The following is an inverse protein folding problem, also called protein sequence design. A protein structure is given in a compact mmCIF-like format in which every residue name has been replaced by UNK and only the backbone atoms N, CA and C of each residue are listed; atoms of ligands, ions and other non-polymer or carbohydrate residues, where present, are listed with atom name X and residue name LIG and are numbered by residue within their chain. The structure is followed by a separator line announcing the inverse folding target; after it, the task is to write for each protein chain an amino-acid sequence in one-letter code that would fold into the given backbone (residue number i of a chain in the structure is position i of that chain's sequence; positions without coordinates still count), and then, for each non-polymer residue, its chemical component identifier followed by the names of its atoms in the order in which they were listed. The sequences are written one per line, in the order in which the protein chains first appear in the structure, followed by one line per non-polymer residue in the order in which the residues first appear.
data_IF_804507250706
#
_entry.id   IF_804507250706
#
_cell.length_a   1.000
_cell.length_b   1.000
_cell.length_c   1.000
_cell.angle_alpha   90.00
_cell.angle_beta   90.00
_cell.angle_gamma   90.00
#
_symmetry.space_group_name_H-M   'P 1'
#
loop_
_entity.id
_entity.type
_entity.pdbx_description
1 polymer ?
#
# COMPACT_ATOMS: atom_id res chain seq x y z
N UNK A 1 -31.53 -5.02 -3.80
CA UNK A 1 -29.86 -4.95 -3.56
C UNK A 1 -28.93 -4.32 -4.53
N UNK A 2 -27.90 -3.18 -3.86
CA UNK A 2 -27.85 -2.00 -4.54
C UNK A 2 -26.47 -2.34 -5.66
N UNK A 3 -26.97 -1.99 -7.11
CA UNK A 3 -26.12 -2.50 -8.48
C UNK A 3 -25.25 -1.20 -9.06
N UNK A 4 -24.01 -1.88 -9.37
CA UNK A 4 -22.75 -1.45 -10.09
C UNK A 4 -22.34 -2.05 -10.68
N UNK A 5 -21.45 -1.13 -11.56
CA UNK A 5 -20.75 -1.81 -12.64
C UNK A 5 -19.81 -2.55 -12.15
N UNK A 6 -19.27 -1.83 -10.97
CA UNK A 6 -17.71 -2.33 -10.87
C UNK A 6 -17.86 -2.21 -9.23
N UNK A 7 -18.10 -2.75 -8.01
CA UNK A 7 -17.28 -2.90 -6.93
C UNK A 7 -15.99 -3.19 -6.75
N UNK A 8 -15.20 -2.21 -5.74
CA UNK A 8 -13.89 -2.52 -5.36
C UNK A 8 -14.11 -2.58 -3.76
N UNK A 9 -13.12 -3.44 -3.13
CA UNK A 9 -13.00 -3.60 -1.88
C UNK A 9 -12.09 -3.45 -1.74
N UNK A 10 -12.03 -2.59 -0.64
CA UNK A 10 -10.56 -1.44 0.33
C UNK A 10 -10.77 0.21 -0.17
N UNK A 11 -10.73 0.95 0.33
CA UNK A 11 -10.63 2.90 0.38
C UNK A 11 -9.20 2.86 0.51
N UNK A 12 -7.92 2.36 -0.02
CA UNK A 12 -6.81 2.47 0.40
C UNK A 12 -6.19 3.05 -1.18
N UNK A 13 -5.21 3.24 -1.55
CA UNK A 13 -4.03 3.78 -2.46
C UNK A 13 -4.60 3.41 -3.68
N UNK A 14 -4.80 2.13 -4.23
CA UNK A 14 -4.93 1.23 -5.27
C UNK A 14 -6.25 1.27 -5.69
N UNK A 15 -7.42 1.12 -4.63
CA UNK A 15 -8.75 1.41 -4.69
C UNK A 15 -9.43 2.59 -5.29
N UNK A 16 -8.67 3.55 -4.50
CA UNK A 16 -9.19 5.00 -5.11
C UNK A 16 -9.14 5.48 -5.97
N UNK A 17 -7.75 4.81 -6.44
CA UNK A 17 -7.01 5.62 -8.07
C UNK A 17 -8.02 4.64 -8.98
N UNK A 18 -8.03 3.05 -8.35
CA UNK A 18 -8.66 2.79 -9.72
C UNK A 18 -10.41 3.10 -9.57
N UNK A 19 -11.02 3.24 -8.63
CA UNK A 19 -12.71 3.54 -8.52
C UNK A 19 -12.56 5.26 -9.38
N UNK A 20 -11.40 6.39 -9.02
CA UNK A 20 -11.47 7.29 -10.13
C UNK A 20 -11.50 7.01 -11.27
N UNK A 21 -10.35 6.19 -11.99
CA UNK A 21 -10.03 6.14 -12.91
C UNK A 21 -11.48 4.69 -13.94
N UNK A 22 -11.75 3.99 -13.20
CA UNK A 22 -13.44 3.33 -13.33
C UNK A 22 -14.82 4.25 -13.79
N UNK A 23 -14.81 4.92 -12.94
CA UNK A 23 -15.61 6.32 -12.99
C UNK A 23 -15.52 7.28 -13.83
N UNK A 24 -14.10 7.89 -14.60
CA UNK A 24 -13.86 9.00 -15.22
C UNK A 24 -14.40 7.65 -16.92
N UNK A 25 -14.74 6.80 -17.01
CA UNK A 25 -15.28 5.85 -18.04
C UNK A 25 -16.04 5.60 -17.89
N UNK A 26 -17.09 6.71 -17.25
CA UNK A 26 -18.71 6.40 -17.19
C UNK A 26 -19.17 5.38 -16.18
N UNK A 27 -18.69 4.30 -15.77
CA UNK A 27 -18.79 3.62 -15.08
C UNK A 27 -19.09 3.60 -13.68
N UNK A 28 -20.54 3.03 -13.49
CA UNK A 28 -20.50 3.32 -11.98
C UNK A 28 -20.51 2.74 -10.67
N UNK A 29 -19.60 2.56 -9.92
CA UNK A 29 -18.69 2.58 -9.27
C UNK A 29 -19.27 2.49 -7.40
N UNK A 30 -18.46 1.44 -6.59
CA UNK A 30 -18.59 1.78 -5.21
C UNK A 30 -17.37 0.95 -4.72
N UNK A 31 -16.90 1.62 -3.31
CA UNK A 31 -15.90 0.91 -2.76
C UNK A 31 -16.46 0.70 -1.47
N UNK A 32 -16.36 -0.51 -1.25
CA UNK A 32 -16.66 -0.96 0.17
C UNK A 32 -15.01 -1.35 1.14
N UNK A 33 -15.37 -0.79 2.00
CA UNK A 33 -14.34 -0.79 3.16
C UNK A 33 -14.82 -0.59 5.11
N UNK A 34 -14.08 -1.65 5.44
CA UNK A 34 -14.39 -1.88 6.78
C UNK A 34 -14.28 -0.97 7.85
N UNK A 35 -13.01 -0.23 7.02
CA UNK A 35 -12.83 1.34 7.98
C UNK A 35 -13.58 2.24 8.27
N UNK A 36 -13.77 3.06 8.97
CA UNK A 36 -14.55 4.24 9.23
C UNK A 36 -13.91 5.31 8.56
N UNK A 37 -12.92 5.09 7.64
CA UNK A 37 -12.05 6.35 7.18
C UNK A 37 -11.64 5.90 6.40
N UNK A 38 -11.41 6.51 4.69
CA UNK A 38 -10.78 6.07 3.82
C UNK A 38 -9.25 6.58 3.92
N UNK A 39 -8.27 5.49 3.31
CA UNK A 39 -6.91 6.14 3.39
C UNK A 39 -6.01 5.99 4.21
N UNK A 40 -6.45 5.54 5.33
CA UNK A 40 -6.02 5.84 6.91
C UNK A 40 -3.97 5.00 6.61
N UNK A 41 -3.78 4.18 5.54
CA UNK A 41 -2.32 4.13 5.34
C UNK A 41 -1.56 4.98 4.39
N UNK A 42 -2.65 6.00 3.59
CA UNK A 42 -1.45 7.17 3.13
C UNK A 42 -1.24 8.27 4.07
N UNK A 43 -2.21 8.09 5.08
CA UNK A 43 -2.21 9.52 6.16
C UNK A 43 -1.20 9.35 6.85
N UNK A 44 -0.35 7.77 7.54
CA UNK A 44 0.31 7.50 8.31
C UNK A 44 1.86 7.97 7.47
N UNK A 45 1.86 7.44 6.42
CA UNK A 45 2.84 6.91 5.33
C UNK A 45 3.80 8.42 5.19
N UNK A 46 5.17 7.80 4.84
CA UNK A 46 6.03 9.23 4.82
C UNK A 46 6.36 9.84 5.90
N UNK A 47 5.77 9.43 7.68
CA UNK A 47 5.71 10.05 8.64
C UNK A 47 4.94 11.16 8.68
N UNK A 48 3.54 11.22 8.00
CA UNK A 48 2.60 11.79 7.61
C UNK A 48 2.12 12.82 6.51
N UNK A 49 4.02 12.87 5.85
CA UNK A 49 4.15 13.97 4.69
C UNK A 49 3.51 12.97 3.26
N UNK A 50 4.01 11.37 3.49
CA UNK A 50 3.38 10.99 1.84
C UNK A 50 4.34 10.95 0.90
N UNK A 51 5.39 9.74 0.96
CA UNK A 51 6.59 9.48 0.44
C UNK A 51 5.63 8.56 -0.84
N UNK A 52 5.22 9.47 -1.96
CA UNK A 52 3.61 9.52 -2.70
C UNK A 52 4.35 8.72 -4.70
N UNK A 53 6.08 8.70 -4.66
CA UNK A 53 6.30 8.04 -5.78
C UNK A 53 7.77 7.98 -5.50
N UNK A 54 8.77 7.50 -6.53
CA UNK A 54 9.73 7.91 -6.76
C UNK A 54 10.45 8.34 -7.83
N UNK A 55 11.36 8.98 -7.99
CA UNK A 55 12.01 9.41 -9.83
C UNK A 55 12.29 8.07 -10.46
N UNK A 56 13.32 7.84 -9.37
CA UNK A 56 13.78 5.89 -9.82
C UNK A 56 12.73 4.77 -9.98
N UNK A 57 11.97 4.71 -10.75
CA UNK A 57 10.99 3.54 -10.96
C UNK A 57 10.98 2.34 -12.27
N UNK A 58 12.06 1.31 -11.47
CA UNK A 58 12.22 0.51 -12.08
C UNK A 58 11.92 -0.70 -11.97
N UNK A 59 11.56 -1.80 -13.09
CA UNK A 59 11.05 -3.18 -12.72
C UNK A 59 11.75 -4.03 -11.43
N UNK A 60 13.26 -3.51 -11.32
CA UNK A 60 13.87 -4.39 -10.70
C UNK A 60 13.65 -3.95 -8.81
N UNK A 61 13.03 -2.89 -8.60
CA UNK A 61 12.94 -2.24 -7.56
C UNK A 61 11.43 -3.37 -6.78
N UNK A 62 10.70 -3.82 -7.53
CA UNK A 62 10.12 -4.76 -6.87
C UNK A 62 10.50 -6.73 -6.53
N UNK A 63 10.32 -6.40 -5.72
CA UNK A 63 10.38 -8.07 -5.03
C UNK A 63 9.22 -8.94 -5.50
N UNK A 64 9.36 -9.62 -6.75
CA UNK A 64 8.16 -10.86 -7.16
C UNK A 64 8.74 -12.38 -7.66
N UNK A 65 8.01 -13.12 -7.49
CA UNK A 65 8.06 -14.59 -7.99
C UNK A 65 8.49 -14.22 -9.37
N UNK A 66 7.52 -13.73 -9.71
CA UNK A 66 7.16 -13.35 -11.32
C UNK A 66 8.11 -11.72 -11.80
N UNK A 67 9.23 -11.41 -12.11
CA UNK A 67 10.40 -10.13 -11.97
C UNK A 67 9.74 -9.42 -13.03
N UNK A 68 8.83 -9.96 -13.91
CA UNK A 68 8.31 -9.67 -15.25
C UNK A 68 6.73 -8.68 -15.33
N UNK A 69 5.72 -9.17 -13.81
CA UNK A 69 4.50 -9.33 -13.91
C UNK A 69 4.52 -7.66 -14.03
N UNK A 70 4.88 -6.43 -13.05
CA UNK A 70 4.89 -4.78 -13.11
C UNK A 70 5.11 -4.50 -14.43
N UNK A 71 6.27 -4.96 -15.22
CA UNK A 71 6.79 -4.45 -16.24
C UNK A 71 5.76 -3.80 -17.79
N UNK A 72 4.34 -4.14 -17.59
CA UNK A 72 3.40 -3.61 -18.36
C UNK A 72 2.35 -2.37 -17.49
N UNK A 73 2.38 -2.27 -16.26
CA UNK A 73 1.85 -1.78 -15.51
C UNK A 73 2.32 0.06 -14.93
N UNK A 74 3.77 -0.75 -14.69
CA UNK A 74 4.55 0.63 -14.59
C UNK A 74 5.16 1.47 -15.92
N UNK A 75 4.61 0.70 -17.19
CA UNK A 75 5.09 1.64 -18.58
C UNK A 75 3.93 2.35 -19.08
N UNK A 76 2.64 1.81 -18.39
CA UNK A 76 1.40 2.45 -18.61
C UNK A 76 1.02 3.45 -17.58
N UNK A 77 1.08 3.24 -16.99
CA UNK A 77 0.98 4.48 -15.32
C UNK A 77 2.37 4.64 -14.98
N UNK A 78 3.00 6.18 -15.40
CA UNK A 78 4.42 6.36 -14.37
C UNK A 78 4.25 7.26 -13.32
N UNK A 79 5.59 7.34 -12.88
CA UNK A 79 5.60 8.23 -11.94
C UNK A 79 4.80 9.77 -11.98
N UNK A 80 5.72 9.96 -13.33
CA UNK A 80 5.79 10.90 -13.95
C UNK A 80 3.91 10.98 -13.88
N UNK A 81 3.45 10.47 -14.38
CA UNK A 81 1.99 10.74 -14.65
C UNK A 81 1.05 10.42 -13.32
N UNK A 82 1.62 10.55 -12.40
CA UNK A 82 1.25 10.51 -10.70
C UNK A 82 1.66 12.14 -10.04
N UNK A 83 3.04 12.52 -11.12
CA UNK A 83 3.35 13.66 -10.40
C UNK A 83 2.82 15.10 -11.20
N UNK A 84 2.31 14.45 -12.42
CA UNK A 84 1.01 15.60 -13.40
C UNK A 84 0.14 15.84 -12.25
N UNK A 85 -0.37 14.31 -11.78
CA UNK A 85 -1.77 14.44 -11.39
C UNK A 85 -1.77 15.30 -9.73
N UNK A 86 -0.61 15.39 -9.15
CA UNK A 86 -0.39 16.24 -8.02
C UNK A 86 -0.38 17.72 -8.73
N UNK A 87 0.51 17.65 -9.88
CA UNK A 87 0.33 19.33 -9.80
C UNK A 87 -0.76 19.87 -10.92
N UNK A 88 -1.68 18.73 -11.44
CA UNK A 88 -3.04 19.50 -12.15
C UNK A 88 -4.10 19.93 -10.21
N UNK A 89 -3.49 19.41 -9.26
CA UNK A 89 -4.28 19.45 -7.90
C UNK A 89 -3.60 20.70 -7.19
N UNK A 90 -2.67 21.06 -8.46
CA UNK A 90 -1.84 22.44 -6.91
C UNK A 90 -1.18 21.78 -5.93
N UNK A 91 -0.42 20.94 -5.84
CA UNK A 91 -0.20 20.26 -4.99
C UNK A 91 1.24 20.34 -4.84
N UNK A 92 2.59 20.70 -4.09
CA UNK A 92 4.04 20.81 -4.73
C UNK A 92 4.53 19.76 -3.58
N UNK A 93 6.12 19.36 -4.31
CA UNK A 93 6.55 18.07 -3.60
C UNK A 93 8.12 18.44 -3.58
N UNK A 94 8.78 17.89 -3.03
CA UNK A 94 10.25 18.43 -2.13
C UNK A 94 10.93 16.57 -3.17
N UNK A 95 11.61 16.61 -3.67
CA UNK A 95 12.83 15.16 -3.09
C UNK A 95 13.80 15.73 -2.34
N UNK A 96 13.40 14.49 -1.31
CA UNK A 96 14.30 13.68 -0.21
C UNK A 96 15.52 13.07 -1.01
N UNK A 97 16.06 12.27 -0.42
CA UNK A 97 17.09 11.32 -0.83
C UNK A 97 16.89 10.33 -2.02
N UNK A 98 17.35 9.83 -2.71
CA UNK A 98 17.43 8.60 -3.32
C UNK A 98 15.99 8.44 -4.50
N UNK A 99 15.75 10.19 -4.66
CA UNK A 99 14.66 10.31 -5.57
C UNK A 99 12.54 10.58 -4.85
N UNK A 100 12.93 9.81 -3.89
CA UNK A 100 12.27 10.34 -2.71
C UNK A 100 11.25 11.01 -3.21
N UNK A 101 10.08 11.22 -3.42
CA UNK A 101 9.36 12.84 -3.53
C UNK A 101 7.91 12.18 -2.40
N UNK A 102 8.14 13.41 -1.62
CA UNK A 102 7.58 13.95 -0.32
C UNK A 102 6.50 15.16 -0.97
N UNK A 103 4.93 15.07 -0.42
CA UNK A 103 4.13 16.22 -0.73
C UNK A 103 4.18 17.42 0.29
N UNK A 104 4.64 18.70 -0.14
CA UNK A 104 4.22 19.47 0.86
C UNK A 104 2.83 19.78 1.97
N UNK A 105 2.36 19.71 1.07
CA UNK A 105 0.87 19.87 1.83
C UNK A 105 0.35 18.81 3.22
N UNK A 106 1.11 17.50 2.76
CA UNK A 106 1.48 16.34 3.90
C UNK A 106 0.56 15.33 3.60
N UNK A 107 0.22 14.05 3.63
CA UNK A 107 -0.38 13.24 3.84
C UNK A 107 -2.32 13.13 3.49
N UNK A 108 -2.75 14.19 3.92
CA UNK A 108 -4.23 14.35 4.19
C UNK A 108 -4.79 15.20 2.45
N UNK A 109 -3.44 15.81 1.62
CA UNK A 109 -3.93 16.29 0.71
C UNK A 109 -3.50 15.37 -0.30
N UNK A 110 -2.85 14.82 -0.75
CA UNK A 110 -2.66 13.52 -1.48
C UNK A 110 -4.03 12.55 -1.22
N UNK A 111 -4.48 12.23 -0.06
CA UNK A 111 -5.75 11.89 0.47
C UNK A 111 -7.00 12.59 -0.47
N UNK A 112 -7.27 13.63 0.40
CA UNK A 112 -7.98 14.60 -0.97
C UNK A 112 -8.24 14.37 -1.94
N UNK A 113 -7.00 15.18 -2.55
CA UNK A 113 -6.80 14.53 -4.29
C UNK A 113 -7.43 13.40 -5.00
N UNK A 114 -7.12 11.92 -4.30
CA UNK A 114 -7.98 10.76 -4.09
C UNK A 114 -9.35 10.86 -4.32
N UNK A 115 -9.69 11.23 -3.46
CA UNK A 115 -10.98 11.67 -3.57
C UNK A 115 -11.77 12.14 -4.03
N UNK A 116 -11.47 13.65 -4.31
CA UNK A 116 -11.90 14.54 -5.62
C UNK A 116 -11.83 13.58 -6.41
N UNK A 117 -11.01 13.37 -6.89
CA UNK A 117 -10.84 12.64 -8.78
C UNK A 117 -12.01 11.21 -8.46
N UNK A 118 -12.54 10.70 -7.54
CA UNK A 118 -13.46 9.94 -7.41
C UNK A 118 -14.78 10.78 -6.78
N UNK A 119 -15.03 11.79 -6.96
CA UNK A 119 -16.02 12.32 -6.28
C UNK A 119 -17.54 12.09 -6.61
N UNK A 120 -17.81 10.97 -8.11
CA UNK A 120 -19.37 10.64 -8.64
C UNK A 120 -18.90 8.67 -7.98
N UNK A 121 -17.74 8.72 -7.36
CA UNK A 121 -17.79 6.88 -7.10
C UNK A 121 -18.42 7.23 -5.10
N UNK A 122 -19.20 5.39 -4.93
CA UNK A 122 -19.95 5.60 -3.95
C UNK A 122 -18.51 4.85 -2.71
N UNK A 123 -18.37 5.78 -1.85
CA UNK A 123 -17.85 5.21 -0.94
C UNK A 123 -18.45 4.57 0.34
N UNK A 124 -18.76 3.78 0.68
CA UNK A 124 -19.20 2.72 2.33
C UNK A 124 -18.36 2.30 2.67
N UNK A 125 -17.87 3.44 3.70
CA UNK A 125 -17.27 2.79 4.99
C UNK A 125 -17.84 2.12 5.76
N UNK A 126 -16.87 1.62 7.14
CA UNK A 126 -17.62 0.23 8.03
C UNK A 126 -18.44 -0.23 7.51
N UNK A 127 -18.18 -0.83 6.24
CA UNK A 127 -18.84 -2.27 5.51
C UNK A 127 -18.18 -3.00 5.44
N UNK A 128 -18.48 -4.14 6.95
CA UNK A 128 -18.08 -5.87 7.06
C UNK A 128 -18.67 -6.46 6.25
N UNK A 129 -17.93 -6.98 5.24
CA UNK A 129 -17.83 -8.12 3.73
C UNK A 129 -17.97 -9.87 4.74
N UNK A 130 -19.34 -10.14 4.37
CA UNK A 130 -19.69 -11.50 4.28
C UNK A 130 -19.03 -12.73 3.46
N UNK A 131 -20.37 -12.26 2.59
CA UNK A 131 -19.89 -13.59 1.59
C UNK A 131 -19.86 -12.67 0.49
N UNK A 132 -19.00 -13.77 -0.54
CA UNK A 132 -18.60 -12.94 -1.93
C UNK A 132 -19.84 -13.83 -2.99
N UNK A 133 -19.67 -14.26 -4.07
CA UNK A 133 -20.35 -15.25 -4.53
C UNK A 133 -20.49 -14.70 -6.49
N UNK A 134 -20.19 -15.63 -6.94
CA UNK A 134 -19.90 -15.11 -8.33
C UNK A 134 -20.78 -16.30 -9.38
N UNK A 135 -22.22 -16.03 -9.78
CA UNK A 135 -23.01 -16.45 -10.73
C UNK A 135 -22.97 -15.50 -11.66
N UNK A 136 -22.79 -15.43 -13.27
CA UNK A 136 -22.87 -14.41 -13.85
C UNK A 136 -22.31 -13.03 -13.27
N UNK A 137 -22.59 -12.58 -12.33
CA UNK A 137 -22.32 -11.48 -11.54
C UNK A 137 -21.97 -11.46 -10.15
N UNK A 138 -21.08 -11.01 -9.55
CA UNK A 138 -20.61 -10.83 -8.46
C UNK A 138 -21.61 -10.25 -7.51
N UNK A 139 -22.22 -11.37 -6.35
CA UNK A 139 -22.85 -10.84 -5.27
C UNK A 139 -22.23 -10.55 -4.22
N UNK A 140 -22.26 -9.90 -3.19
CA UNK A 140 -21.63 -9.10 -1.45
C UNK A 140 -22.46 -9.13 -0.88
N UNK A 141 -22.78 -9.71 -0.15
CA UNK A 141 -23.37 -9.64 1.59
C UNK A 141 -22.75 -9.02 2.55
N UNK A 142 -23.29 -7.76 3.09
CA UNK A 142 -22.70 -6.84 4.30
C UNK A 142 -23.37 -6.70 5.29
N UNK A 143 -22.96 -6.36 6.48
CA UNK A 143 -23.76 -5.28 7.63
C UNK A 143 -24.24 -4.18 6.80
N UNK A 144 -23.87 -3.46 6.09
CA UNK A 144 -25.08 -2.95 5.54
C UNK A 144 -26.15 -3.08 4.08
N UNK A 145 -26.18 -4.59 4.06
CA UNK A 145 -27.42 -4.48 2.84
C UNK A 145 -25.92 -5.34 1.92
N UNK A 146 -26.79 -6.12 0.88
CA UNK A 146 -26.49 -6.47 -0.27
C UNK A 146 -26.23 -5.84 -1.88
N UNK A 147 -24.79 -5.71 -2.37
CA UNK A 147 -24.61 -5.44 -3.33
C UNK A 147 -24.53 -6.72 -4.17
N UNK A 148 -24.27 -6.23 -5.84
CA UNK A 148 -24.14 -6.52 -6.98
C UNK A 148 -23.50 -5.98 -7.96
N UNK A 149 -22.56 -6.41 -8.65
CA UNK A 149 -21.75 -5.78 -9.79
C UNK A 149 -20.91 -7.19 -10.98
N UNK A 150 -20.73 -6.42 -11.87
CA UNK A 150 -20.06 -6.93 -13.13
C UNK A 150 -19.01 -7.46 -12.75
N UNK A 151 -18.50 -6.53 -12.39
CA UNK A 151 -16.60 -6.80 -12.14
C UNK A 151 -16.85 -6.48 -10.50
N UNK A 152 -15.70 -7.30 -9.95
CA UNK A 152 -15.07 -7.07 -8.36
C UNK A 152 -13.68 -7.03 -8.68
N UNK A 153 -12.85 -6.13 -8.36
CA UNK A 153 -12.02 -5.61 -7.47
C UNK A 153 -11.26 -5.85 -6.57
N UNK A 154 -10.24 -6.26 -5.51
CA UNK A 154 -9.67 -6.60 -4.53
C UNK A 154 -8.45 -5.81 -4.51
N UNK A 155 -8.60 -4.63 -3.72
CA UNK A 155 -7.80 -3.72 -3.32
C UNK A 155 -7.57 -3.32 -1.76
N UNK A 156 -8.09 -4.75 -1.18
CA UNK A 156 -7.62 -4.77 0.48
C UNK A 156 -6.05 -4.51 1.22
N UNK A 157 -5.37 -4.21 0.27
CA UNK A 157 -4.21 -4.17 0.85
C UNK A 157 -3.43 -5.72 1.67
N UNK A 158 -2.08 -5.40 2.47
CA UNK A 158 -1.90 -6.82 2.93
C UNK A 158 -1.98 -6.64 4.64
N UNK A 159 -1.69 -7.54 5.51
CA UNK A 159 -1.68 -7.50 6.86
C UNK A 159 -0.97 -6.90 7.55
N UNK A 160 0.00 -6.13 7.49
CA UNK A 160 0.73 -4.76 8.31
C UNK A 160 -0.22 -4.32 8.58
N UNK A 161 0.41 -3.49 9.91
CA UNK A 161 -0.49 -2.39 10.88
C UNK A 161 -2.12 -2.98 11.13
N UNK A 162 -2.23 -4.12 11.76
CA UNK A 162 -3.78 -4.86 11.96
C UNK A 162 -4.86 -3.81 13.05
N UNK A 163 -3.76 -2.79 13.57
CA UNK A 163 -4.32 -1.91 14.32
C UNK A 163 -5.28 -1.04 13.26
N UNK A 164 -4.75 -0.55 12.04
CA UNK A 164 -5.61 0.05 11.04
C UNK A 164 -6.57 -0.38 10.51
N UNK A 165 -6.87 -1.91 10.43
CA UNK A 165 -7.67 -2.44 9.85
C UNK A 165 -7.14 -3.20 8.36
N UNK A 166 -5.58 -3.39 8.40
CA UNK A 166 -4.89 -4.18 7.43
C UNK A 166 -5.61 -5.85 8.17
N UNK A 167 -5.66 -6.54 7.11
CA UNK A 167 -6.28 -7.89 7.08
C UNK A 167 -5.28 -8.35 5.79
N UNK A 168 -5.63 -9.98 5.90
CA UNK A 168 -5.29 -11.12 4.83
C UNK A 168 -6.78 -11.55 3.99
N UNK A 169 -7.59 -10.80 4.05
CA UNK A 169 -8.65 -10.50 3.33
C UNK A 169 -8.50 -11.11 2.08
N UNK A 170 -8.21 -10.33 1.34
CA UNK A 170 -7.65 -10.58 -0.32
C UNK A 170 -7.10 -11.56 -0.49
N UNK A 171 -6.15 -12.44 0.06
CA UNK A 171 -5.67 -13.39 0.17
C UNK A 171 -7.33 -14.69 0.43
N UNK A 172 -7.83 -14.47 1.38
CA UNK A 172 -8.89 -15.29 1.70
C UNK A 172 -10.40 -15.49 0.12
N UNK A 173 -9.96 -14.62 -0.48
CA UNK A 173 -10.83 -14.06 -1.68
C UNK A 173 -10.35 -14.91 -2.38
N UNK A 174 -9.00 -14.65 -2.96
CA UNK A 174 -8.54 -15.38 -3.98
C UNK A 174 -7.82 -16.79 -3.53
N UNK A 175 -8.01 -17.38 -2.60
CA UNK A 175 -8.48 -19.04 -2.06
C UNK A 175 -9.72 -19.54 -2.48
N UNK A 176 -10.69 -18.28 -1.91
CA UNK A 176 -12.15 -18.75 -2.12
C UNK A 176 -12.34 -18.81 -3.87
N UNK A 177 -12.10 -18.29 -4.69
CA UNK A 177 -11.65 -18.11 -5.95
C UNK A 177 -10.62 -19.36 -6.82
N UNK A 178 -10.31 -19.91 -6.18
CA UNK A 178 -9.07 -21.12 -6.58
C UNK A 178 -8.14 -20.38 -7.06
N UNK A 179 -7.60 -19.64 -7.12
CA UNK A 179 -6.30 -18.68 -7.04
C UNK A 179 -5.48 -19.18 -6.56
N UNK A 180 -4.06 -19.73 -7.18
CA UNK A 180 -2.81 -19.89 -6.44
C UNK A 180 -2.03 -18.30 -5.75
N UNK A 181 -1.58 -18.85 -4.78
CA UNK A 181 -1.32 -17.21 -3.65
C UNK A 181 -0.04 -17.87 -2.85
N UNK A 182 0.73 -16.33 -2.65
CA UNK A 182 1.64 -17.31 -1.95
C UNK A 182 1.75 -16.63 -0.38
N UNK A 183 2.34 -16.87 0.60
CA UNK A 183 1.81 -16.32 1.77
C UNK A 183 2.55 -15.05 1.63
N UNK A 184 2.13 -14.21 2.88
CA UNK A 184 2.82 -13.00 3.24
C UNK A 184 4.11 -13.38 4.35
N UNK A 185 4.76 -12.42 3.79
CA UNK A 185 6.10 -12.24 4.60
C UNK A 185 6.34 -11.13 5.16
N UNK A 186 6.80 -10.67 6.43
CA UNK A 186 7.34 -9.42 6.61
C UNK A 186 8.68 -8.74 5.66
N UNK A 187 8.15 -7.71 5.23
CA UNK A 187 8.91 -6.70 4.78
C UNK A 187 9.16 -5.20 4.58
N UNK A 188 10.27 -4.65 4.44
CA UNK A 188 10.15 -3.58 5.15
C UNK A 188 10.41 -3.31 6.74
N UNK A 189 10.59 -4.11 7.41
CA UNK A 189 10.62 -4.58 8.96
C UNK A 189 11.78 -4.20 9.62
N UNK A 190 12.05 -3.89 10.66
CA UNK A 190 13.36 -4.09 11.64
C UNK A 190 13.99 -5.27 12.35
N UNK A 191 14.89 -5.22 12.50
CA UNK A 191 15.57 -6.63 12.85
C UNK A 191 15.96 -6.72 14.83
N UNK A 192 15.06 -7.55 15.02
CA UNK A 192 15.83 -7.82 16.54
C UNK A 192 16.73 -8.89 16.56
N UNK A 193 17.47 -8.64 17.83
CA UNK A 193 18.65 -9.18 18.95
C UNK A 193 18.18 -9.90 19.87
N UNK A 194 18.84 -11.28 20.01
CA UNK A 194 18.45 -11.93 20.82
C UNK A 194 18.79 -10.52 22.85
N UNK A 195 17.61 -11.09 23.71
CA UNK A 195 18.51 -10.53 24.41
C UNK A 195 19.57 -10.59 25.27
N UNK A 196 20.13 -11.25 25.58
CA UNK A 196 21.76 -12.02 25.30
C UNK A 196 22.84 -11.02 24.65
N UNK A 197 22.41 -10.81 23.18
CA UNK A 197 23.22 -9.72 22.69
C UNK A 197 23.21 -8.69 22.64
N UNK A 198 22.31 -8.11 22.98
CA UNK A 198 21.73 -6.75 23.51
C UNK A 198 22.35 -6.16 25.01
N UNK A 199 22.24 -7.28 25.71
CA UNK A 199 22.97 -6.42 27.24
C UNK A 199 24.24 -6.34 26.98
N UNK A 200 24.94 -7.44 25.79
CA UNK A 200 26.47 -7.74 25.93
C UNK A 200 27.11 -6.82 25.17
N UNK A 201 26.46 -6.14 23.91
CA UNK A 201 27.07 -5.53 22.75
C UNK A 201 26.43 -4.66 22.59
N UNK A 202 25.15 -4.39 22.40
CA UNK A 202 24.16 -3.10 21.67
C UNK A 202 23.51 -2.27 23.17
N UNK A 203 23.22 -2.40 24.29
CA UNK A 203 22.86 -1.76 25.26
C UNK A 203 22.93 -0.52 25.32
N UNK A 204 24.25 0.16 25.29
CA UNK A 204 24.97 1.33 25.37
C UNK A 204 25.28 2.26 23.64
N UNK A 205 24.65 1.35 22.59
CA UNK A 205 24.74 1.64 21.63
C UNK A 205 23.30 2.32 21.16
N UNK A 206 22.33 1.79 21.33
CA UNK A 206 21.05 2.18 21.90
C UNK A 206 21.03 3.64 21.42
N UNK A 207 20.22 3.86 19.77
CA UNK A 207 20.28 5.51 19.34
C UNK A 207 20.88 5.89 18.34
N UNK A 208 22.05 5.20 18.59
CA UNK A 208 23.39 5.23 17.35
C UNK A 208 22.96 5.17 15.68
N UNK A 209 23.11 6.70 15.04
CA UNK A 209 22.74 6.59 13.80
C UNK A 209 23.65 6.36 12.73
N UNK A 210 24.32 5.76 12.08
CA UNK A 210 25.72 5.72 11.39
C UNK A 210 25.15 5.15 9.67
N UNK A 211 26.39 5.63 8.71
CA UNK A 211 25.84 5.57 7.39
C UNK A 211 26.51 3.87 6.61
N UNK A 212 26.01 2.80 6.75
CA UNK A 212 26.56 1.92 6.81
C UNK A 212 26.16 1.06 4.76
N UNK A 213 26.38 0.21 4.64
CA UNK A 213 26.62 -0.78 3.75
C UNK A 213 25.84 -1.94 4.01
N UNK A 214 24.23 -2.06 4.23
CA UNK A 214 24.11 -3.88 4.48
C UNK A 214 23.66 -4.47 3.07
N UNK A 215 24.08 -5.58 3.45
CA UNK A 215 24.18 -6.89 2.25
C UNK A 215 23.34 -8.04 2.96
N UNK A 216 22.41 -8.92 1.84
CA UNK A 216 21.99 -10.03 2.28
C UNK A 216 21.77 -10.87 0.79
N UNK A 217 21.73 -12.04 0.47
CA UNK A 217 22.09 -12.59 -0.28
C UNK A 217 23.03 -11.85 -1.74
N UNK A 218 21.54 -11.45 -2.87
CA UNK A 218 22.29 -10.85 -3.65
C UNK A 218 22.23 -9.45 -4.09
N UNK A 219 21.44 -8.66 -2.87
CA UNK A 219 21.22 -7.32 -2.48
C UNK A 219 22.03 -7.12 -1.53
N UNK A 220 22.21 -5.16 -1.82
CA UNK A 220 23.15 -4.84 -1.04
C UNK A 220 22.45 -3.01 -1.14
N UNK A 221 22.67 -2.83 0.06
CA UNK A 221 21.46 -1.16 0.21
C UNK A 221 22.50 -0.40 0.99
N UNK A 222 23.17 0.89 0.36
CA UNK A 222 23.84 2.39 1.60
C UNK A 222 23.44 2.82 1.87
N UNK A 223 22.49 2.89 3.28
CA UNK A 223 22.49 4.09 3.82
C UNK A 223 22.32 4.28 5.27
N UNK A 224 21.15 4.57 6.36
CA UNK A 224 21.51 5.07 7.56
C UNK A 224 20.88 3.91 8.12
N UNK A 225 22.13 3.56 8.90
CA UNK A 225 21.60 1.84 10.30
C UNK A 225 21.23 2.94 11.25
N UNK A 226 20.11 2.36 11.82
CA UNK A 226 20.11 2.89 13.27
C UNK A 226 20.03 1.67 14.40
N UNK A 227 20.80 1.76 15.46
CA UNK A 227 20.67 0.75 16.62
C UNK A 227 19.81 1.14 17.58
N UNK A 228 18.74 0.14 17.64
CA UNK A 228 17.57 0.53 18.73
C UNK A 228 17.80 -0.48 19.60
N UNK A 229 17.15 0.08 20.83
CA UNK A 229 16.95 -1.21 22.21
C UNK A 229 16.45 -2.69 21.60
N UNK A 230 16.14 -2.45 20.50
CA UNK A 230 15.49 -3.88 20.56
C UNK A 230 16.57 -5.09 19.08
N UNK A 231 17.37 -4.09 18.45
CA UNK A 231 18.01 -4.53 17.51
C UNK A 231 18.65 -3.63 16.24
N UNK A 232 17.59 -3.73 15.35
CA UNK A 232 18.50 -3.08 14.06
C UNK A 232 17.41 -2.16 13.37
N UNK A 233 17.29 -0.89 12.88
CA UNK A 233 16.46 -0.03 11.77
C UNK A 233 17.15 0.41 11.46
N UNK A 234 16.24 1.66 10.33
CA UNK A 234 16.84 2.53 9.60
C UNK A 234 16.35 1.97 8.06
N UNK A 235 16.54 3.30 7.32
CA UNK A 235 16.38 2.61 5.53
C UNK A 235 17.27 1.59 5.31
N UNK A 236 18.66 0.98 5.54
CA UNK A 236 19.22 0.71 5.34
C UNK A 236 18.76 -0.98 5.85
N UNK A 237 18.45 -1.27 6.65
CA UNK A 237 18.00 -2.55 7.59
C UNK A 237 16.55 -2.95 6.84
N UNK A 238 15.97 -1.58 6.80
CA UNK A 238 14.07 -1.86 6.08
C UNK A 238 14.45 -2.31 4.98
N UNK A 239 15.37 -1.71 3.72
CA UNK A 239 15.34 -1.97 2.96
C UNK A 239 15.56 -3.77 2.68
N UNK A 240 17.08 -4.11 3.08
CA UNK A 240 17.25 -5.60 3.04
C UNK A 240 16.43 -6.34 4.28
N UNK A 241 15.66 -6.21 4.79
CA UNK A 241 14.58 -7.51 5.61
C UNK A 241 13.87 -7.85 3.82
N UNK A 242 13.58 -7.34 2.88
CA UNK A 242 12.53 -7.93 1.63
C UNK A 242 13.86 -9.18 1.47
N UNK A 243 15.00 -8.93 1.96
CA UNK A 243 15.44 -10.06 0.67
C UNK A 243 16.27 -11.35 2.30
N UNK A 244 16.11 -11.15 3.38
CA UNK A 244 16.57 -12.31 4.19
C UNK A 244 15.41 -13.45 4.13
#
# INVERSE_FOLDING_TARGET
MKQYDVIIIGAGAAGLMCAAQAAKRGRSVAILDKASKAGKKILISGGGKCNFTNLFIEPEAYVSNNPHFCKSALSRYTQWDFIALLESHHLSWTEKTLGQLFCDQKSGAVLRMLLDEGEQVDIILACEIGQIEFDSNYTIQSNQGGFKAESLVVATGGPSIPKMGASDFGLQIAKQFGLKSVAFKPGLVPFTFHQYDIDKYFKDLSGLSLEAVVSCNHANFREQLLITHRGLSGPAILQISSYW
#
